data_IF_164597873777
#
_entry.id   IF_164597873777
#
_cell.length_a   1.000
_cell.length_b   1.000
_cell.length_c   1.000
_cell.angle_alpha   90.00
_cell.angle_beta   90.00
_cell.angle_gamma   90.00
#
_symmetry.space_group_name_H-M   'P 1'
#
loop_
_entity.id
_entity.type
_entity.pdbx_description
1 polymer ?
#
# COMPACT_ATOMS: atom_id res chain seq x y z
N UNK A 1 -5.85 -8.50 0.69
CA UNK A 1 -4.40 -9.41 1.30
C UNK A 1 -3.43 -9.20 0.54
N UNK A 2 -3.55 -9.59 -0.94
CA UNK A 2 -2.24 -9.32 -1.91
C UNK A 2 -1.18 -8.17 -1.45
N UNK A 3 -1.35 -6.95 -1.05
CA UNK A 3 -0.33 -6.07 -0.92
C UNK A 3 0.47 -6.38 0.27
N UNK A 4 -0.38 -6.40 1.56
CA UNK A 4 -0.23 -6.70 2.65
C UNK A 4 1.01 -8.16 2.52
N UNK A 5 0.85 -8.87 1.86
CA UNK A 5 1.98 -10.18 1.75
C UNK A 5 3.24 -9.86 1.09
N UNK A 6 2.96 -9.03 -0.25
CA UNK A 6 3.89 -8.63 -0.65
C UNK A 6 4.87 -8.02 0.41
N UNK A 7 4.20 -6.40 0.87
CA UNK A 7 5.06 -5.95 1.82
C UNK A 7 5.62 -6.75 3.04
N UNK A 8 5.22 -7.71 3.49
CA UNK A 8 5.45 -8.53 4.43
C UNK A 8 6.94 -9.39 4.49
N UNK A 9 7.01 -9.30 3.12
CA UNK A 9 8.58 -10.12 2.42
C UNK A 9 9.70 -8.96 2.51
N UNK A 10 9.35 -7.61 2.71
CA UNK A 10 10.42 -6.47 3.13
C UNK A 10 11.40 -6.77 2.53
N UNK A 11 11.10 -7.16 0.97
CA UNK A 11 12.05 -7.47 0.03
C UNK A 11 12.53 -5.96 -0.69
N UNK A 12 13.17 -5.81 -1.46
CA UNK A 12 13.03 -4.20 -1.93
C UNK A 12 12.46 -4.16 -3.49
N UNK A 13 12.05 -3.48 -3.47
CA UNK A 13 11.04 -2.94 -4.65
C UNK A 13 10.64 -2.29 -5.45
N UNK A 14 11.97 -2.38 -6.79
CA UNK A 14 12.41 -1.42 -7.57
C UNK A 14 10.98 0.09 -7.81
N UNK A 15 9.52 -0.61 -7.79
CA UNK A 15 8.59 0.69 -8.26
C UNK A 15 7.60 -0.40 -7.60
N UNK A 16 7.60 -0.04 -6.31
CA UNK A 16 6.46 -0.14 -5.11
C UNK A 16 5.38 1.00 -5.09
N UNK A 17 4.78 2.14 -6.34
CA UNK A 17 4.06 2.53 -6.35
C UNK A 17 3.60 1.93 -7.65
N UNK A 18 3.98 1.51 -8.88
CA UNK A 18 3.63 0.50 -9.99
C UNK A 18 2.90 -0.74 -9.82
N UNK A 19 4.06 -1.49 -8.26
CA UNK A 19 3.38 -2.67 -7.70
C UNK A 19 1.67 -2.34 -7.20
N UNK A 20 1.72 -1.30 -6.32
CA UNK A 20 0.35 -1.02 -5.47
C UNK A 20 -0.45 -0.55 -6.61
N UNK A 21 -0.36 -0.12 -8.03
CA UNK A 21 -1.32 0.37 -8.97
C UNK A 21 -1.86 -0.82 -9.93
N UNK A 22 -0.99 -1.61 -10.10
CA UNK A 22 -1.30 -3.06 -10.52
C UNK A 22 -2.50 -3.93 -10.05
N UNK A 23 -1.59 -3.97 -8.57
CA UNK A 23 -2.97 -4.78 -7.77
C UNK A 23 -3.98 -4.65 -7.65
N UNK A 24 -4.60 -3.03 -7.69
CA UNK A 24 -6.01 -2.48 -7.61
C UNK A 24 -6.19 -3.05 -8.71
N UNK A 25 -5.77 -2.40 -9.96
CA UNK A 25 -6.22 -2.90 -11.48
C UNK A 25 -6.76 -4.05 -11.46
N UNK A 26 -5.59 -5.28 -11.11
CA UNK A 26 -5.49 -6.58 -11.35
C UNK A 26 -6.92 -7.20 -10.65
N UNK A 27 -7.16 -6.70 -9.81
CA UNK A 27 -8.42 -6.92 -8.72
C UNK A 27 -9.69 -5.72 -8.75
N UNK A 28 -9.99 -5.20 -10.13
CA UNK A 28 -10.73 -4.40 -10.60
C UNK A 28 -11.17 -3.27 -9.43
N UNK A 29 -9.88 -2.94 -8.73
CA UNK A 29 -10.33 -1.79 -7.73
C UNK A 29 -9.69 -0.38 -8.57
N UNK A 30 -10.63 0.61 -8.25
CA UNK A 30 -9.53 1.86 -8.80
C UNK A 30 -8.71 2.49 -8.30
N UNK A 31 -7.70 2.70 -8.68
CA UNK A 31 -6.25 3.19 -8.15
C UNK A 31 -6.04 3.80 -7.32
N UNK A 32 -7.13 5.13 -7.50
CA UNK A 32 -7.12 5.92 -6.68
C UNK A 32 -8.05 6.28 -5.37
N UNK A 33 -9.33 5.03 -5.39
CA UNK A 33 -9.89 4.68 -3.99
C UNK A 33 -8.88 3.66 -3.21
N UNK A 34 -8.22 3.13 -4.17
CA UNK A 34 -7.38 2.06 -3.14
C UNK A 34 -5.77 2.81 -2.72
N UNK A 35 -5.97 3.82 -3.41
CA UNK A 35 -4.74 4.47 -2.50
C UNK A 35 -5.19 5.50 -0.99
N UNK A 36 -6.63 6.20 -1.32
CA UNK A 36 -7.38 6.91 -0.47
C UNK A 36 -7.73 5.78 1.05
N UNK A 37 -7.86 4.32 0.84
CA UNK A 37 -7.60 3.84 1.53
C UNK A 37 -6.70 3.25 2.18
N UNK A 38 -5.42 2.96 1.42
CA UNK A 38 -3.86 3.33 2.09
C UNK A 38 -4.11 4.31 3.13
N UNK A 39 -4.12 5.56 2.74
CA UNK A 39 -4.16 6.57 3.07
C UNK A 39 -4.63 6.66 4.20
N UNK A 40 -5.63 6.29 4.56
CA UNK A 40 -6.74 5.76 5.86
C UNK A 40 -5.80 5.08 6.86
N UNK A 41 -5.43 4.20 6.19
CA UNK A 41 -4.66 3.12 7.45
C UNK A 41 -3.42 3.57 7.68
N UNK A 42 -2.60 4.21 6.92
CA UNK A 42 -1.27 4.70 7.52
C UNK A 42 -1.31 5.92 7.95
N UNK A 43 -2.34 7.03 7.52
CA UNK A 43 -2.19 8.55 8.05
C UNK A 43 -3.74 8.73 8.67
N UNK A 44 -4.40 7.77 8.44
CA UNK A 44 -6.18 8.58 9.24
C UNK A 44 -6.77 9.58 8.25
N UNK A 45 -6.18 9.90 7.03
CA UNK A 45 -6.60 10.90 6.45
C UNK A 45 -6.87 10.53 4.73
N UNK A 46 -7.46 11.35 3.91
CA UNK A 46 -8.30 10.84 2.75
C UNK A 46 -7.06 11.29 1.32
N UNK A 47 -5.72 11.55 1.52
CA UNK A 47 -4.96 11.90 0.55
C UNK A 47 -3.54 12.76 1.45
N UNK A 48 -2.35 12.07 0.62
CA UNK A 48 -0.93 12.16 0.93
C UNK A 48 -0.16 12.64 -0.06
N UNK A 49 1.55 11.90 0.09
CA UNK A 49 2.26 12.07 -0.51
C UNK A 49 2.16 10.90 -1.57
N UNK A 50 3.15 10.59 -2.21
CA UNK A 50 3.07 9.28 -3.14
C UNK A 50 3.25 8.04 -2.81
N UNK A 51 2.29 7.27 -2.81
CA UNK A 51 2.12 6.04 -1.92
C UNK A 51 3.28 5.11 -1.23
N UNK A 52 3.98 4.95 -2.94
CA UNK A 52 5.29 4.02 -2.57
C UNK A 52 6.21 4.10 -1.75
N UNK A 53 6.93 5.45 -2.26
CA UNK A 53 7.58 5.87 -1.67
C UNK A 53 7.36 6.21 -0.42
N UNK A 54 6.03 6.80 0.44
CA UNK A 54 5.72 6.96 1.59
C UNK A 54 5.87 5.56 2.02
N UNK A 55 5.39 4.50 1.66
CA UNK A 55 5.42 3.14 2.94
C UNK A 55 7.11 2.52 2.91
N UNK A 56 7.89 3.29 1.71
CA UNK A 56 9.15 2.67 1.61
C UNK A 56 9.92 3.62 3.49
N UNK A 57 9.51 5.04 3.59
CA UNK A 57 9.70 5.93 4.37
C UNK A 57 9.39 4.96 5.99
N UNK A 58 8.09 4.87 6.22
CA UNK A 58 7.22 4.15 6.76
C UNK A 58 8.03 2.79 7.50
N UNK A 59 8.08 2.04 5.94
CA UNK A 59 8.52 0.78 6.69
C UNK A 59 7.30 -0.27 6.19
N UNK A 60 7.89 -0.83 4.85
CA UNK A 60 7.10 -2.19 4.43
C UNK A 60 6.28 -3.40 5.56
N UNK A 61 6.99 -3.90 6.10
CA UNK A 61 6.58 -4.56 7.50
C UNK A 61 5.73 -4.24 8.10
N UNK A 62 5.86 -2.45 8.46
CA UNK A 62 4.54 -1.97 9.53
C UNK A 62 3.68 -1.98 9.01
N UNK A 63 3.91 -1.21 7.26
CA UNK A 63 2.72 -1.18 6.65
C UNK A 63 1.88 -2.73 6.51
N UNK A 64 2.63 -3.73 6.33
CA UNK A 64 1.47 -4.99 6.01
C UNK A 64 0.82 -5.21 7.09
N UNK A 65 1.62 -5.49 8.75
CA UNK A 65 0.84 -5.30 9.61
C UNK A 65 -0.43 -4.42 10.25
N UNK A 66 -0.45 -2.75 9.28
CA UNK A 66 -1.64 -2.41 9.19
C UNK A 66 -2.87 -3.02 8.41
N UNK A 67 -2.20 -3.11 7.57
CA UNK A 67 -2.86 -3.57 6.67
C UNK A 67 -3.85 -4.62 7.14
N UNK A 68 -3.17 -5.34 7.47
CA UNK A 68 -3.79 -7.01 7.94
C UNK A 68 -4.61 -6.75 9.47
N UNK A 69 -4.45 -5.74 10.14
CA UNK A 69 -5.52 -5.33 11.44
C UNK A 69 -6.70 -4.59 10.78
N UNK A 70 -6.74 -4.50 10.07
CA UNK A 70 -8.00 -3.68 9.29
C UNK A 70 -8.84 -4.54 8.08
N UNK A 71 -8.19 -5.41 7.88
CA UNK A 71 -8.75 -6.63 6.78
C UNK A 71 -10.04 -7.77 7.88
#
# INVERSE_FOLDING_TARGET
RQLADLLSKNEKIEDLQNSIYRIAKENQVQPKDFFKILYQIILSTNRGPKIGPFIEDVGMKEVAEKIKRNL
#
